data_IF_676612036294
#
_entry.id   IF_676612036294
#
_cell.length_a   1.000
_cell.length_b   1.000
_cell.length_c   1.000
_cell.angle_alpha   90.00
_cell.angle_beta   90.00
_cell.angle_gamma   90.00
#
_symmetry.space_group_name_H-M   'P 1'
#
loop_
_entity.id
_entity.type
_entity.pdbx_description
1 polymer ?
#
# COMPACT_ATOMS: atom_id res chain seq x y z
N UNK A 1 18.50 -12.10 0.94
CA UNK A 1 17.71 -11.02 2.12
C UNK A 1 16.37 -10.64 1.28
N UNK A 2 15.20 -10.36 1.75
CA UNK A 2 13.77 -9.87 1.01
C UNK A 2 13.86 -8.88 1.29
N UNK A 3 12.53 -7.88 0.35
CA UNK A 3 12.62 -6.58 0.71
C UNK A 3 11.05 -6.65 1.24
N UNK A 4 10.70 -4.97 1.72
CA UNK A 4 9.72 -4.72 2.26
C UNK A 4 9.62 -2.93 1.91
N UNK A 5 8.33 -2.58 0.35
CA UNK A 5 8.36 -1.15 0.35
C UNK A 5 6.94 -0.86 0.03
N UNK A 6 6.49 0.15 0.10
CA UNK A 6 5.24 0.96 -0.23
C UNK A 6 5.29 1.28 -1.89
N UNK A 7 4.25 0.88 -2.63
CA UNK A 7 4.26 1.40 -4.20
C UNK A 7 2.75 1.31 -4.61
N UNK A 8 3.16 3.09 -5.15
CA UNK A 8 1.24 3.00 -5.89
C UNK A 8 1.30 2.80 -6.97
N UNK A 9 0.03 2.26 -7.09
CA UNK A 9 -0.11 1.76 -8.00
C UNK A 9 -1.34 2.72 -8.59
N UNK A 10 -1.70 2.95 -10.11
CA UNK A 10 -3.08 4.41 -10.77
C UNK A 10 -3.84 3.41 -10.56
N UNK A 11 -5.10 4.22 -9.85
CA UNK A 11 -6.32 3.55 -10.01
C UNK A 11 -7.34 5.00 -10.13
N UNK A 12 -8.70 4.65 -10.97
CA UNK A 12 -9.99 5.63 -10.91
C UNK A 12 -10.81 5.42 -9.82
N UNK A 13 -11.35 6.29 -9.48
CA UNK A 13 -12.25 6.28 -8.01
C UNK A 13 -13.19 7.53 -8.88
N UNK A 14 -14.34 7.43 -7.57
CA UNK A 14 -15.26 8.19 -7.85
C UNK A 14 -15.05 9.81 -7.41
N UNK A 15 -15.54 11.00 -7.60
CA UNK A 15 -15.00 12.79 -8.09
C UNK A 15 -14.78 12.56 -5.66
N UNK A 16 -15.51 12.14 -5.48
CA UNK A 16 -15.52 12.04 -4.52
C UNK A 16 -14.55 11.49 -3.15
N UNK A 17 -13.97 10.62 -3.88
CA UNK A 17 -13.06 9.61 -3.23
C UNK A 17 -11.22 10.28 -3.63
N UNK A 18 -11.49 10.73 -4.86
CA UNK A 18 -10.18 11.26 -5.44
C UNK A 18 -9.30 12.35 -4.11
N UNK A 19 -9.70 13.29 -3.19
CA UNK A 19 -8.45 13.64 -2.61
C UNK A 19 -8.03 13.18 -1.56
N UNK A 20 -8.54 11.43 -1.32
CA UNK A 20 -7.81 10.16 -0.75
C UNK A 20 -7.47 10.05 -1.15
N UNK A 21 -7.05 9.36 -2.36
CA UNK A 21 -6.53 8.63 -2.82
C UNK A 21 -5.59 9.86 -3.70
N UNK A 22 -5.45 10.72 -3.43
CA UNK A 22 -4.42 11.60 -4.25
C UNK A 22 -3.03 11.28 -3.15
N UNK A 23 -1.87 10.91 -4.12
CA UNK A 23 -0.70 11.04 -3.60
C UNK A 23 0.39 12.01 -3.58
N UNK A 24 1.29 12.11 -2.72
CA UNK A 24 2.25 13.57 -3.06
C UNK A 24 2.41 13.72 -4.14
N UNK A 25 2.76 13.33 -5.18
CA UNK A 25 3.12 13.48 -6.77
C UNK A 25 1.93 14.39 -7.46
N UNK A 26 0.28 13.99 -6.68
CA UNK A 26 -0.77 14.77 -7.38
C UNK A 26 -1.55 13.27 -8.15
N UNK A 27 -1.46 12.44 -8.45
CA UNK A 27 -1.82 11.37 -8.58
C UNK A 27 -2.93 10.80 -8.11
N UNK A 28 -3.86 9.97 -8.93
CA UNK A 28 -4.62 9.13 -7.81
C UNK A 28 -4.11 7.93 -7.99
N UNK A 29 -3.75 7.36 -6.82
CA UNK A 29 -3.13 6.14 -6.46
C UNK A 29 -3.68 5.46 -5.04
N UNK A 30 -3.65 3.71 -5.19
CA UNK A 30 -3.62 2.91 -4.36
C UNK A 30 -2.39 2.88 -3.83
N UNK A 31 -1.88 2.73 -2.37
CA UNK A 31 -0.50 2.22 -1.95
C UNK A 31 -0.64 0.50 -1.55
N UNK A 32 0.41 0.26 -1.89
CA UNK A 32 -0.03 -1.26 -1.81
C UNK A 32 1.67 -1.57 -1.16
N UNK A 33 1.23 -2.47 -0.04
CA UNK A 33 2.97 -2.66 0.54
C UNK A 33 2.81 -4.23 0.42
N UNK A 34 4.34 -4.40 -0.23
CA UNK A 34 4.66 -5.70 -0.75
C UNK A 34 5.99 -5.77 0.25
N UNK A 35 6.27 -7.45 0.62
CA UNK A 35 7.34 -7.80 0.54
C UNK A 35 7.43 -8.88 0.20
N UNK A 36 8.72 -9.77 -0.48
CA UNK A 36 9.39 -10.02 -1.07
C UNK A 36 10.95 -11.28 -0.87
N UNK A 37 10.53 -12.42 -0.67
CA UNK A 37 11.70 -13.30 -0.45
C UNK A 37 13.15 -12.89 -1.11
N UNK A 38 14.21 -13.32 -0.80
CA UNK A 38 15.39 -13.04 -1.75
C UNK A 38 15.22 -13.64 -2.91
N UNK A 39 14.21 -14.57 -3.34
CA UNK A 39 14.08 -15.29 -4.36
C UNK A 39 13.20 -14.05 -5.32
N UNK A 40 12.59 -12.83 -4.72
CA UNK A 40 12.09 -11.81 -5.54
C UNK A 40 10.54 -12.50 -5.77
N UNK A 41 10.16 -13.48 -4.73
CA UNK A 41 8.70 -14.07 -4.69
C UNK A 41 7.99 -13.00 -3.84
N UNK A 42 6.57 -12.49 -4.83
CA UNK A 42 5.98 -11.49 -3.16
C UNK A 42 5.70 -12.91 -2.05
N UNK A 43 6.17 -12.93 -0.78
CA UNK A 43 5.51 -13.39 -0.37
C UNK A 43 3.91 -12.86 0.93
N UNK A 44 4.08 -11.63 0.78
CA UNK A 44 2.94 -11.27 1.06
C UNK A 44 2.64 -9.61 0.55
N UNK A 45 1.47 -9.14 0.43
CA UNK A 45 1.04 -8.38 -0.40
C UNK A 45 -0.37 -7.50 0.08
N UNK A 46 -0.03 -6.37 0.50
CA UNK A 46 -1.47 -5.70 1.74
C UNK A 46 -1.80 -4.64 0.78
N UNK A 47 -3.14 -4.67 -0.01
CA UNK A 47 -3.32 -3.64 -1.06
C UNK A 47 -4.96 -2.74 -0.30
N UNK A 48 -5.09 -1.99 -1.20
CA UNK A 48 -6.28 -0.99 -0.56
C UNK A 48 -6.36 0.21 0.35
N UNK A 49 -5.56 0.47 0.23
CA UNK A 49 -4.55 1.75 0.97
C UNK A 49 -4.59 2.57 0.29
N UNK A 50 -5.60 4.10 1.09
CA UNK A 50 -5.39 5.31 -0.31
C UNK A 50 -4.61 5.70 -0.47
N UNK A 51 -4.03 6.55 -1.45
CA UNK A 51 -2.49 7.14 -2.22
C UNK A 51 -1.88 8.21 -1.34
N UNK A 52 -3.01 8.81 -0.31
CA UNK A 52 -2.41 9.67 0.64
C UNK A 52 -1.56 8.89 1.78
N UNK A 53 -2.47 7.28 2.10
CA UNK A 53 -1.88 7.08 3.68
C UNK A 53 0.09 6.65 3.36
N UNK A 54 0.60 7.58 4.09
CA UNK A 54 2.17 7.00 4.47
C UNK A 54 1.95 5.36 4.91
N UNK A 55 3.65 5.02 4.13
CA UNK A 55 3.86 3.88 4.32
C UNK A 55 4.27 3.50 5.69
N UNK A 56 4.58 4.24 6.76
CA UNK A 56 4.30 3.54 7.88
C UNK A 56 2.52 3.13 8.27
N UNK A 57 1.83 3.96 8.45
CA UNK A 57 0.43 3.53 8.46
C UNK A 57 0.47 2.35 7.54
N UNK A 58 0.41 2.03 6.27
CA UNK A 58 0.04 0.57 6.06
C UNK A 58 1.08 -0.33 6.52
N UNK A 59 1.96 -0.20 7.05
CA UNK A 59 2.67 -1.12 8.03
C UNK A 59 2.24 -1.51 8.98
N UNK A 60 1.56 -0.39 9.64
CA UNK A 60 0.74 -0.53 11.28
C UNK A 60 -0.05 -1.42 11.17
N UNK A 61 -1.03 -1.32 10.33
CA UNK A 61 -2.25 -2.25 9.61
C UNK A 61 -1.96 -3.19 9.00
N UNK A 62 -0.84 -3.56 8.51
CA UNK A 62 0.01 -5.17 8.18
C UNK A 62 -0.34 -5.58 9.52
N UNK A 63 0.62 -5.32 10.65
CA UNK A 63 0.85 -5.83 11.83
C UNK A 63 -0.24 -6.09 13.05
N UNK A 64 -1.18 -5.44 12.49
CA UNK A 64 -2.45 -5.25 13.31
C UNK A 64 -3.53 -6.69 12.19
N UNK A 65 -3.43 -6.62 11.49
CA UNK A 65 -4.03 -7.64 10.84
C UNK A 65 -3.45 -9.30 11.03
N UNK A 66 -1.83 -9.36 11.17
CA UNK A 66 -1.19 -10.39 11.43
C UNK A 66 -1.55 -10.63 12.91
N UNK A 67 -1.90 -9.74 13.71
CA UNK A 67 -2.01 -10.46 15.19
C UNK A 67 -3.28 -10.92 15.93
N UNK A 68 -4.39 -11.21 13.72
CA UNK A 68 -5.37 -11.80 14.55
C UNK A 68 -5.91 -13.70 14.03
N UNK A 69 -4.47 -14.34 13.97
CA UNK A 69 -4.54 -15.45 13.87
C UNK A 69 -3.32 -16.16 14.77
#
# INVERSE_FOLDING_TARGET
MGALDGTHILVTVSAEDRPRYRNRKGDISTNVLGVCDPDLKFIYVLSGWEGSASDARVLRDALAKDNLF
#
